data_IF_665861035854
#
_entry.id   IF_665861035854
#
_cell.length_a   1.000
_cell.length_b   1.000
_cell.length_c   1.000
_cell.angle_alpha   90.00
_cell.angle_beta   90.00
_cell.angle_gamma   90.00
#
_symmetry.space_group_name_H-M   'P 1'
#
loop_
_entity.id
_entity.type
_entity.pdbx_description
1 polymer ?
#
# COMPACT_ATOMS: atom_id res chain seq x y z
N UNK A 1 2.41 21.89 17.03
CA UNK A 1 1.66 22.86 16.68
C UNK A 1 1.48 23.22 15.16
N UNK A 2 0.87 24.37 14.68
CA UNK A 2 0.68 23.86 12.92
C UNK A 2 1.37 25.28 12.57
N UNK A 3 2.48 24.89 12.10
CA UNK A 3 3.05 26.67 11.59
C UNK A 3 1.66 27.09 10.31
N UNK A 4 2.34 28.17 9.94
CA UNK A 4 1.17 29.35 9.14
C UNK A 4 2.68 30.28 8.52
N UNK A 5 2.06 30.27 7.56
CA UNK A 5 3.19 31.36 6.55
C UNK A 5 2.23 32.21 5.88
N UNK A 6 2.18 33.50 5.95
CA UNK A 6 1.54 34.40 5.11
C UNK A 6 2.21 35.29 3.89
N UNK A 7 1.99 35.38 3.09
CA UNK A 7 2.41 35.53 1.55
C UNK A 7 1.45 36.94 1.08
N UNK A 8 1.88 38.26 1.45
CA UNK A 8 1.76 39.42 1.13
C UNK A 8 2.20 40.24 0.12
N UNK A 9 2.22 40.97 -0.96
CA UNK A 9 2.65 41.60 -2.02
C UNK A 9 2.80 43.10 -1.57
N UNK A 10 3.24 44.21 -1.59
CA UNK A 10 3.41 45.75 -1.47
C UNK A 10 4.12 46.27 -3.03
N UNK A 11 3.38 47.46 -3.43
CA UNK A 11 3.35 48.03 -4.27
C UNK A 11 4.76 48.91 -3.97
N UNK A 12 5.89 48.59 -4.66
CA UNK A 12 7.25 49.48 -4.67
C UNK A 12 6.83 50.85 -5.31
N UNK A 13 7.05 52.20 -4.19
CA UNK A 13 6.68 53.31 -4.43
C UNK A 13 7.66 54.40 -4.92
N UNK A 14 8.95 53.66 -4.58
CA UNK A 14 10.41 54.23 -4.72
C UNK A 14 11.76 53.45 -5.06
N UNK A 15 11.78 52.60 -4.18
CA UNK A 15 12.83 51.23 -4.64
C UNK A 15 12.22 50.33 -3.48
N UNK A 16 12.44 48.93 -3.82
CA UNK A 16 12.24 47.83 -3.41
C UNK A 16 13.26 47.73 -2.21
N UNK A 17 14.45 48.32 -2.39
CA UNK A 17 15.33 48.15 -1.23
C UNK A 17 14.94 48.66 0.11
N UNK A 18 14.23 50.20 -0.35
CA UNK A 18 14.73 50.99 1.12
C UNK A 18 12.66 50.31 1.70
N UNK A 19 11.87 50.16 0.96
CA UNK A 19 10.67 49.48 2.10
C UNK A 19 10.90 48.02 2.31
N UNK A 20 12.14 47.21 1.65
CA UNK A 20 11.89 46.11 2.15
C UNK A 20 13.03 46.68 3.70
N UNK A 21 13.94 47.52 3.92
CA UNK A 21 14.36 47.62 5.08
C UNK A 21 13.40 48.06 6.01
N UNK A 22 12.56 49.38 5.76
CA UNK A 22 11.55 49.77 6.85
C UNK A 22 10.31 48.63 6.96
N UNK A 23 9.98 47.64 6.04
CA UNK A 23 9.16 46.31 6.98
C UNK A 23 10.22 45.96 7.34
N UNK A 24 11.77 45.28 7.15
CA UNK A 24 12.35 44.59 8.07
C UNK A 24 12.47 44.87 9.54
N UNK A 25 12.62 46.34 10.22
CA UNK A 25 12.64 47.25 11.08
C UNK A 25 11.66 46.75 11.82
N UNK A 26 10.06 46.49 11.06
CA UNK A 26 9.10 46.56 11.75
C UNK A 26 8.18 44.89 11.96
N UNK A 27 9.19 43.80 11.13
CA UNK A 27 8.77 42.50 11.60
C UNK A 27 9.72 41.60 10.76
N UNK A 28 9.41 40.18 11.45
CA UNK A 28 10.22 39.26 11.32
C UNK A 28 10.73 38.63 10.24
N UNK A 29 11.85 39.15 9.22
CA UNK A 29 12.88 38.36 8.85
C UNK A 29 12.46 36.91 7.67
N UNK A 30 12.17 37.92 6.42
CA UNK A 30 12.54 36.85 5.19
C UNK A 30 11.93 37.61 3.84
N UNK A 31 12.45 38.13 3.08
CA UNK A 31 12.30 38.37 1.81
C UNK A 31 11.95 37.24 0.88
N UNK A 32 10.96 37.16 -0.42
CA UNK A 32 10.72 36.49 -1.25
C UNK A 32 11.09 37.47 -2.31
N UNK A 33 12.31 36.84 -2.83
CA UNK A 33 12.54 37.61 -3.84
C UNK A 33 11.47 36.61 -5.92
N UNK A 34 10.34 37.38 -6.09
CA UNK A 34 9.92 36.84 -7.30
C UNK A 34 10.39 37.88 -8.46
N UNK A 35 10.02 36.88 -9.33
CA UNK A 35 10.72 37.38 -10.82
C UNK A 35 9.51 38.42 -11.38
N UNK A 36 9.65 39.14 -12.34
CA UNK A 36 8.76 39.95 -13.38
C UNK A 36 8.52 39.17 -14.65
N UNK A 37 7.33 38.66 -14.23
CA UNK A 37 6.69 37.56 -15.05
C UNK A 37 5.65 38.45 -15.99
N UNK A 38 5.42 38.09 -17.66
CA UNK A 38 4.26 38.60 -18.24
C UNK A 38 3.36 38.25 -17.80
N UNK A 39 2.11 39.11 -17.09
CA UNK A 39 0.84 39.25 -16.80
C UNK A 39 -0.32 40.09 -17.33
N UNK A 40 -1.04 40.11 -18.48
CA UNK A 40 -2.14 40.70 -19.20
C UNK A 40 -3.24 39.81 -18.68
N UNK A 41 -4.42 39.81 -19.29
CA UNK A 41 -5.57 39.22 -19.31
C UNK A 41 -5.95 38.70 -17.53
N UNK A 42 -5.06 39.83 -16.69
CA UNK A 42 -5.64 39.61 -15.51
C UNK A 42 -6.54 39.04 -14.65
N UNK A 43 -7.82 38.79 -15.25
CA UNK A 43 -9.14 38.56 -14.79
C UNK A 43 -9.37 37.13 -14.90
N UNK A 44 -9.48 36.66 -16.38
CA UNK A 44 -9.33 35.20 -16.35
C UNK A 44 -7.99 34.40 -15.88
N UNK A 45 -6.81 35.44 -15.93
CA UNK A 45 -5.75 34.01 -15.43
C UNK A 45 -5.78 34.28 -14.00
N UNK A 46 -6.32 35.30 -13.39
CA UNK A 46 -6.60 35.31 -12.00
C UNK A 46 -7.26 33.83 -11.38
N UNK A 47 -8.24 34.08 -12.00
CA UNK A 47 -9.61 32.84 -12.02
C UNK A 47 -8.44 31.52 -12.41
N UNK A 48 -7.97 31.34 -13.48
CA UNK A 48 -7.56 30.20 -14.13
C UNK A 48 -6.48 29.39 -12.58
N UNK A 49 -5.74 30.29 -12.31
CA UNK A 49 -4.30 30.86 -10.64
C UNK A 49 -5.41 30.52 -9.65
N UNK A 50 -5.99 30.74 -9.34
CA UNK A 50 -7.04 30.24 -7.98
C UNK A 50 -7.35 28.55 -8.10
N UNK A 51 -7.75 28.62 -9.37
CA UNK A 51 -8.47 26.98 -9.68
C UNK A 51 -6.73 26.20 -9.74
N UNK A 52 -5.85 26.47 -10.05
CA UNK A 52 -4.53 26.04 -10.43
C UNK A 52 -4.15 25.60 -8.79
N UNK A 53 -3.70 26.94 -8.09
CA UNK A 53 -4.02 26.54 -6.25
C UNK A 53 -4.54 25.69 -5.76
N UNK A 54 -5.62 25.48 -6.22
CA UNK A 54 -6.83 24.93 -4.96
C UNK A 54 -6.58 23.54 -5.39
N UNK A 55 -6.15 22.99 -6.74
CA UNK A 55 -6.09 21.85 -7.25
C UNK A 55 -4.70 21.16 -6.95
N UNK A 56 -3.35 21.97 -6.86
CA UNK A 56 -2.02 21.45 -6.43
C UNK A 56 -2.15 21.40 -4.91
N UNK A 57 -2.74 22.33 -3.86
CA UNK A 57 -2.72 22.27 -2.80
C UNK A 57 -3.12 21.06 -2.43
N UNK A 58 -4.60 20.58 -3.17
CA UNK A 58 -5.40 18.93 -2.87
C UNK A 58 -4.94 18.10 -3.55
N UNK A 59 -3.78 18.20 -4.29
CA UNK A 59 -3.32 16.81 -4.75
C UNK A 59 -1.86 16.73 -3.50
N UNK A 60 -0.91 18.08 -3.12
CA UNK A 60 -0.10 17.88 -2.08
C UNK A 60 -0.86 17.31 -1.03
N UNK A 61 -2.07 17.69 -0.56
CA UNK A 61 -2.89 17.34 0.78
C UNK A 61 -2.73 15.61 0.67
N UNK A 62 -3.22 15.36 -0.90
CA UNK A 62 -3.60 13.55 -0.49
C UNK A 62 -2.23 13.35 -0.79
N UNK A 63 -1.02 13.74 -1.42
CA UNK A 63 0.26 13.02 -1.10
C UNK A 63 1.00 13.25 0.41
N UNK A 64 0.70 13.82 0.94
CA UNK A 64 1.09 14.23 2.39
C UNK A 64 0.33 13.02 3.05
N UNK A 65 -0.97 13.02 2.75
CA UNK A 65 -1.83 11.98 3.69
C UNK A 65 -1.44 10.35 3.28
N UNK A 66 -1.37 10.14 2.31
CA UNK A 66 -0.67 8.83 1.56
C UNK A 66 0.98 8.80 2.63
N UNK A 67 1.53 9.68 2.38
CA UNK A 67 2.82 9.00 3.42
C UNK A 67 2.59 8.98 4.97
N UNK A 68 1.57 9.77 5.42
CA UNK A 68 1.00 9.52 6.78
C UNK A 68 0.60 8.67 7.48
N UNK A 69 -0.49 7.45 5.84
CA UNK A 69 -0.79 6.50 6.34
C UNK A 69 0.20 4.97 5.86
N UNK A 70 0.94 5.50 5.17
CA UNK A 70 2.59 4.16 4.97
C UNK A 70 3.40 4.41 6.31
N UNK A 71 3.84 5.41 6.34
CA UNK A 71 4.66 5.98 7.91
C UNK A 71 4.01 5.27 8.74
N UNK A 72 2.42 5.41 9.20
CA UNK A 72 1.56 4.65 10.36
C UNK A 72 1.85 3.08 9.65
N UNK A 73 1.80 2.42 9.12
CA UNK A 73 1.48 1.19 8.81
C UNK A 73 3.18 0.31 8.74
N UNK A 74 4.09 1.41 8.25
CA UNK A 74 5.16 0.51 8.76
C UNK A 74 5.88 0.31 9.94
N UNK A 75 5.38 1.39 10.78
CA UNK A 75 5.49 1.72 12.29
C UNK A 75 7.77 2.06 12.49
N UNK A 76 7.70 2.74 11.29
CA UNK A 76 8.81 3.75 11.42
C UNK A 76 8.07 5.24 11.66
N UNK A 77 8.68 6.14 12.61
CA UNK A 77 8.64 7.23 13.10
C UNK A 77 8.90 8.24 11.74
N UNK A 78 8.13 8.91 11.29
CA UNK A 78 8.44 9.79 9.43
C UNK A 78 9.04 10.94 10.45
N UNK A 79 10.69 10.96 9.58
CA UNK A 79 10.85 12.52 9.36
C UNK A 79 10.19 13.09 8.61
N UNK A 80 9.75 14.27 9.31
CA UNK A 80 8.43 15.00 8.61
C UNK A 80 8.69 15.56 7.51
N UNK A 81 8.09 16.03 6.71
CA UNK A 81 8.46 16.08 4.81
C UNK A 81 9.18 17.04 4.72
N UNK A 82 10.21 16.89 3.59
CA UNK A 82 11.12 17.84 3.18
C UNK A 82 10.71 18.08 2.00
N UNK A 83 11.46 18.80 1.07
CA UNK A 83 11.81 18.99 -0.14
C UNK A 83 13.51 19.33 -0.52
N UNK A 84 13.48 17.78 -1.26
CA UNK A 84 15.17 17.84 -1.48
C UNK A 84 15.85 17.27 -0.34
N UNK A 85 15.26 16.87 0.67
CA UNK A 85 15.79 16.61 2.26
C UNK A 85 15.88 17.80 2.95
N UNK A 86 15.44 19.30 2.91
CA UNK A 86 15.26 20.41 3.19
C UNK A 86 14.38 20.54 4.00
N UNK A 87 14.22 20.49 5.17
CA UNK A 87 12.97 21.15 6.15
C UNK A 87 12.26 21.91 5.25
N UNK A 88 10.72 22.31 5.27
CA UNK A 88 9.73 23.00 4.89
C UNK A 88 10.61 24.17 5.13
N UNK A 89 10.35 24.69 6.51
CA UNK A 89 10.53 26.26 7.23
C UNK A 89 11.36 26.62 6.48
N UNK A 90 13.09 25.76 6.51
CA UNK A 90 14.26 26.27 5.77
C UNK A 90 14.00 26.76 3.90
N UNK A 91 13.06 25.78 3.13
CA UNK A 91 13.02 26.01 2.39
C UNK A 91 12.23 27.18 2.02
N UNK A 92 11.18 27.43 2.67
CA UNK A 92 11.01 28.52 2.46
C UNK A 92 11.27 29.75 2.62
N UNK A 93 12.21 29.71 3.62
CA UNK A 93 12.96 30.52 4.06
C UNK A 93 14.26 31.33 3.27
N UNK A 94 14.05 30.34 1.65
CA UNK A 94 15.48 30.34 1.03
C UNK A 94 14.37 30.01 -0.71
N UNK A 95 13.53 30.58 -1.05
CA UNK A 95 12.60 30.16 -1.91
C UNK A 95 13.61 30.83 -3.32
N UNK A 96 13.99 30.13 -3.96
CA UNK A 96 14.60 30.89 -5.36
C UNK A 96 13.36 30.38 -6.45
N UNK A 97 13.17 31.13 -7.83
CA UNK A 97 12.26 31.00 -8.96
C UNK A 97 13.58 30.14 -9.60
N UNK A 98 13.18 28.96 -10.07
CA UNK A 98 13.78 27.57 -10.85
C UNK A 98 13.39 28.84 -12.55
N UNK A 99 14.32 29.29 -12.50
CA UNK A 99 14.22 29.64 -14.43
C UNK A 99 14.15 28.48 -15.31
N UNK A 100 15.39 27.77 -15.04
CA UNK A 100 15.62 26.42 -15.98
C UNK A 100 14.21 25.41 -15.76
N UNK A 101 13.17 25.69 -14.80
CA UNK A 101 12.44 24.59 -15.26
C UNK A 101 10.84 25.54 -15.79
N UNK A 102 10.55 26.76 -15.53
CA UNK A 102 9.91 27.58 -15.54
C UNK A 102 10.64 29.13 -16.28
N UNK A 103 10.72 29.32 -17.32
CA UNK A 103 11.45 30.36 -17.63
C UNK A 103 10.17 31.52 -17.87
N UNK A 104 11.01 32.51 -17.40
CA UNK A 104 10.20 33.87 -16.95
C UNK A 104 10.25 34.54 -18.44
N UNK A 105 10.39 34.09 -19.60
CA UNK A 105 10.17 34.71 -20.77
C UNK A 105 8.88 34.15 -21.59
N UNK A 106 8.28 33.25 -21.14
CA UNK A 106 7.37 32.20 -21.66
C UNK A 106 6.31 33.27 -21.31
N UNK A 107 4.95 33.00 -22.02
CA UNK A 107 3.51 33.61 -21.57
C UNK A 107 3.19 32.79 -19.94
N UNK A 108 2.79 33.57 -18.90
CA UNK A 108 2.45 32.97 -17.92
C UNK A 108 1.54 31.57 -17.60
N UNK A 109 0.81 31.88 -18.77
CA UNK A 109 -0.44 31.05 -18.72
C UNK A 109 0.16 29.63 -18.96
N UNK A 110 1.35 29.76 -20.43
CA UNK A 110 1.80 28.08 -20.60
C UNK A 110 2.38 27.97 -19.31
N UNK A 111 3.19 28.57 -18.24
CA UNK A 111 4.08 28.20 -17.14
C UNK A 111 2.58 27.93 -16.26
N UNK A 112 1.72 27.68 -16.04
CA UNK A 112 0.57 27.84 -15.32
C UNK A 112 -0.05 26.31 -15.78
N UNK A 113 -0.59 26.22 -16.94
CA UNK A 113 -0.76 25.07 -17.66
C UNK A 113 0.69 23.96 -17.60
N UNK A 114 1.90 24.31 -17.61
CA UNK A 114 2.50 22.89 -17.79
C UNK A 114 3.08 22.41 -16.22
N UNK A 115 2.93 24.01 -14.97
CA UNK A 115 2.72 22.80 -13.46
C UNK A 115 1.28 22.35 -13.84
N UNK A 116 0.38 22.79 -13.77
CA UNK A 116 -0.93 22.24 -13.80
C UNK A 116 -0.57 20.58 -14.09
N UNK A 117 -0.42 20.26 -15.64
CA UNK A 117 -0.23 19.30 -16.74
C UNK A 117 0.37 18.43 -15.21
N UNK A 118 1.72 18.97 -15.24
CA UNK A 118 3.08 18.03 -14.16
C UNK A 118 2.34 17.73 -12.89
N UNK A 119 1.36 18.15 -12.33
CA UNK A 119 0.88 17.86 -11.00
C UNK A 119 0.59 16.74 -11.40
N UNK A 120 -0.74 17.08 -12.47
CA UNK A 120 -2.17 16.22 -12.47
C UNK A 120 -1.37 14.72 -12.73
N UNK A 121 -0.48 14.76 -14.05
CA UNK A 121 0.45 13.85 -13.83
C UNK A 121 0.64 13.11 -12.46
N UNK A 122 1.47 13.32 -11.79
CA UNK A 122 2.15 13.43 -10.25
C UNK A 122 0.71 12.69 -9.68
N UNK A 123 -0.41 13.12 -9.56
CA UNK A 123 -1.72 12.56 -8.86
C UNK A 123 -2.04 11.38 -9.12
N UNK A 124 -1.88 11.32 -11.19
CA UNK A 124 -2.58 9.93 -11.42
C UNK A 124 -1.24 8.72 -11.50
N UNK A 125 0.04 9.15 -11.22
CA UNK A 125 0.70 8.44 -11.19
C UNK A 125 0.82 7.89 -9.36
N UNK A 126 0.61 8.77 -8.60
CA UNK A 126 -0.38 8.41 -7.06
C UNK A 126 -1.23 7.35 -7.20
N UNK A 127 -2.14 8.10 -7.59
CA UNK A 127 -3.35 6.55 -7.73
C UNK A 127 -3.27 5.73 -8.70
N UNK A 128 -2.01 5.38 -9.45
CA UNK A 128 -1.73 4.09 -9.92
C UNK A 128 -0.78 3.25 -8.87
N UNK A 129 0.13 3.79 -8.25
CA UNK A 129 0.42 3.12 -6.92
C UNK A 129 -0.43 2.96 -5.84
N UNK A 130 -1.00 3.91 -5.51
CA UNK A 130 -2.21 4.10 -4.17
C UNK A 130 -2.69 2.26 -4.54
N UNK A 131 -3.23 2.56 -6.08
CA UNK A 131 -3.90 1.03 -6.28
C UNK A 131 -3.35 0.15 -6.04
N UNK A 132 -1.83 -0.07 -6.50
CA UNK A 132 -1.21 -1.32 -6.79
C UNK A 132 -0.82 -1.78 -5.23
N UNK A 133 -0.64 -0.73 -4.23
CA UNK A 133 -0.10 -1.17 -2.65
C UNK A 133 -1.15 -1.67 -2.15
N UNK A 134 -2.62 -0.85 -2.17
CA UNK A 134 -3.68 -1.37 -1.62
C UNK A 134 -4.13 -2.77 -1.81
N UNK A 135 -3.91 -3.09 -3.15
CA UNK A 135 -3.79 -4.83 -3.85
C UNK A 135 -2.87 -5.79 -3.25
N UNK A 136 -1.96 -5.61 -3.20
CA UNK A 136 -0.82 -6.30 -2.32
C UNK A 136 -0.84 -6.39 -0.93
N UNK A 137 -1.45 -5.59 -0.71
CA UNK A 137 -1.44 -5.15 1.28
C UNK A 137 -3.16 -6.34 1.37
N UNK A 138 -3.88 -6.01 0.82
CA UNK A 138 -5.35 -6.84 0.40
C UNK A 138 -4.70 -8.49 0.58
N UNK A 139 -3.43 -8.74 -0.43
CA UNK A 139 -3.36 -10.14 -0.64
C UNK A 139 -2.77 -10.57 0.27
N UNK A 140 -1.90 -9.90 0.76
CA UNK A 140 -1.06 -10.22 2.08
C UNK A 140 -1.75 -10.36 3.27
N UNK A 141 -2.89 -9.78 3.72
CA UNK A 141 -3.62 -10.02 4.88
C UNK A 141 -4.31 -11.11 4.66
N UNK A 142 -5.02 -11.75 3.58
CA UNK A 142 -5.83 -13.00 2.84
C UNK A 142 -4.99 -13.98 3.09
N UNK A 143 -2.93 -13.64 2.78
CA UNK A 143 -2.26 -14.68 3.31
C UNK A 143 -2.39 -14.85 4.77
N UNK A 144 -1.68 -13.98 5.59
CA UNK A 144 -1.20 -14.12 6.78
C UNK A 144 -2.84 -14.65 7.24
N UNK A 145 -3.98 -14.45 6.80
CA UNK A 145 -5.51 -14.81 7.58
C UNK A 145 -5.48 -17.05 7.41
N UNK A 146 -5.15 -17.06 5.96
CA UNK A 146 -4.73 -18.57 5.78
C UNK A 146 -3.28 -19.12 6.88
N UNK A 147 -2.40 -18.27 7.43
CA UNK A 147 -1.38 -19.01 8.19
C UNK A 147 -1.36 -18.54 9.34
N UNK A 148 -2.35 -17.91 9.77
CA UNK A 148 -2.73 -17.34 11.35
C UNK A 148 -3.97 -18.04 12.18
N UNK A 149 -4.93 -18.77 11.38
CA UNK A 149 -6.07 -19.35 11.61
C UNK A 149 -5.86 -21.06 12.18
N UNK A 150 -6.70 -21.19 13.02
CA UNK A 150 -6.78 -22.87 13.36
C UNK A 150 -6.42 -24.02 12.32
N UNK A 151 -5.60 -25.21 13.07
CA UNK A 151 -4.98 -25.90 12.10
C UNK A 151 -6.07 -26.84 11.20
N UNK A 152 -7.19 -26.68 11.61
CA UNK A 152 -8.20 -27.12 10.57
C UNK A 152 -8.25 -26.46 8.68
N UNK A 153 -8.70 -24.75 9.05
CA UNK A 153 -8.42 -23.77 8.20
C UNK A 153 -6.99 -23.55 7.44
N UNK A 154 -6.18 -23.83 8.36
CA UNK A 154 -4.62 -23.24 8.90
C UNK A 154 -4.16 -23.85 6.86
N UNK A 155 -3.28 -23.40 6.90
CA UNK A 155 -2.36 -24.14 5.29
C UNK A 155 -1.45 -24.89 6.34
N UNK A 156 -0.93 -26.17 6.27
CA UNK A 156 0.13 -26.90 6.63
C UNK A 156 0.93 -27.26 6.15
N UNK A 157 1.14 -26.42 4.55
CA UNK A 157 2.58 -26.62 3.81
C UNK A 157 3.78 -26.04 5.05
N UNK A 158 3.52 -25.34 5.74
CA UNK A 158 4.76 -24.69 6.78
C UNK A 158 4.99 -25.46 7.98
N UNK A 159 4.39 -26.69 8.47
CA UNK A 159 4.21 -27.19 9.37
C UNK A 159 4.25 -29.02 9.35
N UNK A 160 5.04 -29.22 8.07
CA UNK A 160 4.71 -30.47 7.64
C UNK A 160 6.35 -31.40 6.68
N UNK A 161 7.17 -31.53 7.19
CA UNK A 161 8.29 -32.21 6.37
C UNK A 161 8.53 -32.56 5.33
N UNK A 162 9.52 -32.80 4.57
CA UNK A 162 9.45 -33.95 3.52
C UNK A 162 9.30 -34.87 4.40
N UNK A 163 10.28 -35.23 5.41
CA UNK A 163 10.78 -36.19 6.36
C UNK A 163 9.49 -37.29 6.75
N UNK A 164 8.39 -36.42 7.36
CA UNK A 164 7.26 -36.53 7.58
C UNK A 164 6.07 -37.52 6.17
N UNK A 165 6.09 -37.66 5.37
CA UNK A 165 5.27 -37.59 4.26
C UNK A 165 6.29 -38.72 3.64
N UNK A 166 5.42 -40.15 3.86
CA UNK A 166 5.28 -41.02 2.41
C UNK A 166 4.66 -41.14 1.81
N UNK A 167 5.24 -41.07 0.56
CA UNK A 167 4.27 -41.13 -0.71
C UNK A 167 5.16 -42.01 -1.70
N UNK A 168 4.21 -43.46 -2.09
CA UNK A 168 4.91 -44.51 -2.68
C UNK A 168 3.15 -45.10 -3.59
N UNK A 169 3.85 -45.67 -4.66
CA UNK A 169 2.35 -46.28 -5.53
C UNK A 169 1.50 -47.20 -4.65
N UNK A 170 1.83 -47.56 -3.63
CA UNK A 170 1.02 -48.43 -2.83
C UNK A 170 0.14 -47.65 -1.43
N UNK A 171 1.33 -46.44 -1.19
CA UNK A 171 0.96 -45.89 0.32
C UNK A 171 0.92 -44.56 0.03
N UNK A 172 0.12 -43.70 1.08
CA UNK A 172 -0.21 -42.75 1.14
C UNK A 172 -0.02 -42.06 2.65
N UNK A 173 0.60 -41.00 3.50
CA UNK A 173 0.36 -40.43 4.15
C UNK A 173 -0.60 -39.41 4.22
N UNK A 174 -1.79 -39.43 5.40
CA UNK A 174 -2.78 -38.55 5.14
C UNK A 174 -2.13 -37.31 6.53
N UNK A 175 -3.02 -35.88 6.60
CA UNK A 175 -2.76 -35.35 8.04
C UNK A 175 -3.92 -35.72 9.07
N UNK A 176 -4.24 -35.82 9.95
CA UNK A 176 -5.29 -36.01 10.96
C UNK A 176 -4.70 -34.43 11.98
N UNK A 177 -6.19 -33.71 11.77
CA UNK A 177 -6.16 -32.66 12.56
C UNK A 177 -7.55 -33.53 13.64
N UNK A 178 -6.30 -33.66 15.14
CA UNK A 178 -7.52 -34.37 16.13
C UNK A 178 -7.45 -32.97 17.32
N UNK A 179 -8.63 -33.20 18.06
CA UNK A 179 -8.91 -32.53 19.16
C UNK A 179 -8.00 -32.54 20.25
N UNK A 180 -7.50 -31.67 20.76
CA UNK A 180 -6.82 -31.76 22.18
C UNK A 180 -7.32 -33.08 23.50
N UNK A 181 -8.75 -32.93 23.47
CA UNK A 181 -9.61 -34.20 24.66
C UNK A 181 -9.44 -35.42 23.43
N UNK A 182 -9.06 -35.43 22.67
CA UNK A 182 -9.18 -36.82 21.58
C UNK A 182 -7.77 -37.61 21.12
N UNK A 183 -6.89 -36.96 21.44
CA UNK A 183 -5.65 -37.56 21.21
C UNK A 183 -5.63 -38.70 21.64
N UNK A 184 -5.58 -39.04 22.92
CA UNK A 184 -5.90 -40.76 23.64
C UNK A 184 -6.64 -41.50 22.47
N UNK A 185 -7.45 -41.40 22.19
CA UNK A 185 -8.69 -42.22 21.40
C UNK A 185 -8.08 -42.27 20.19
N UNK A 186 -7.75 -40.90 19.67
CA UNK A 186 -7.08 -40.92 18.71
C UNK A 186 -5.87 -42.42 18.16
N UNK A 187 -4.93 -42.50 19.30
CA UNK A 187 -3.59 -42.92 19.64
C UNK A 187 -4.30 -44.46 19.39
N UNK A 188 -5.29 -44.59 20.47
CA UNK A 188 -6.14 -45.79 21.01
C UNK A 188 -6.72 -46.63 19.44
N UNK A 189 -7.58 -46.15 18.73
CA UNK A 189 -8.35 -46.59 17.77
C UNK A 189 -8.01 -46.47 16.44
N UNK A 190 -6.88 -45.32 15.91
CA UNK A 190 -6.70 -45.04 14.47
C UNK A 190 -6.32 -46.50 13.33
N UNK A 191 -5.53 -47.37 13.93
CA UNK A 191 -4.99 -48.81 14.15
C UNK A 191 -6.46 -49.44 13.74
N UNK A 192 -7.30 -49.69 13.98
CA UNK A 192 -8.59 -50.38 13.87
C UNK A 192 -9.94 -49.53 13.04
N UNK A 193 -9.28 -48.09 12.69
CA UNK A 193 -10.28 -47.37 11.52
C UNK A 193 -10.73 -48.05 10.15
N UNK A 194 -9.48 -48.96 9.44
CA UNK A 194 -9.90 -49.39 8.12
C UNK A 194 -8.49 -50.77 8.32
N UNK A 195 -9.11 -51.59 7.95
CA UNK A 195 -7.73 -52.61 7.11
C UNK A 195 -6.68 -51.78 6.69
N UNK A 196 -5.50 -52.18 6.70
CA UNK A 196 -4.29 -51.83 5.44
C UNK A 196 -4.12 -50.25 6.28
N UNK A 197 -3.88 -50.13 7.54
CA UNK A 197 -3.32 -48.91 8.31
C UNK A 197 -1.86 -49.60 8.52
N UNK A 198 -0.85 -48.51 8.50
CA UNK A 198 0.30 -48.82 9.06
C UNK A 198 0.31 -48.63 10.26
N UNK A 199 0.57 -50.26 11.55
CA UNK A 199 1.05 -49.69 12.75
C UNK A 199 1.76 -48.68 13.23
N UNK A 200 1.28 -48.09 14.29
CA UNK A 200 2.69 -47.03 14.79
C UNK A 200 3.02 -46.01 14.00
N UNK A 201 2.08 -45.58 12.94
CA UNK A 201 2.28 -44.81 11.88
C UNK A 201 2.10 -43.17 12.18
N UNK A 202 1.77 -43.51 13.13
CA UNK A 202 0.83 -42.26 13.72
C UNK A 202 1.68 -41.25 14.78
N UNK A 203 2.18 -40.29 13.66
CA UNK A 203 3.33 -39.54 14.53
C UNK A 203 2.62 -37.86 14.76
N UNK A 204 2.86 -37.21 15.82
CA UNK A 204 1.84 -35.61 15.97
C UNK A 204 3.55 -35.03 15.71
N UNK A 205 3.03 -33.74 14.54
CA UNK A 205 3.95 -32.96 13.96
C UNK A 205 3.51 -31.51 14.65
N UNK A 206 2.23 -31.78 15.02
CA UNK A 206 2.51 -30.31 15.56
C UNK A 206 1.18 -30.24 16.48
N UNK A 207 1.21 -29.29 17.80
CA UNK A 207 0.06 -28.91 18.71
C UNK A 207 -0.41 -27.61 19.08
N UNK A 208 -1.56 -26.74 18.68
CA UNK A 208 -2.27 -25.40 18.91
C UNK A 208 -3.12 -25.60 20.17
N UNK A 209 -3.58 -24.88 20.69
CA UNK A 209 -4.39 -24.46 22.21
C UNK A 209 -5.51 -25.83 21.59
N UNK A 210 -6.38 -25.83 20.65
CA UNK A 210 -7.13 -26.70 20.26
C UNK A 210 -7.36 -28.27 19.86
N UNK A 211 -5.82 -27.98 19.23
CA UNK A 211 -6.09 -29.32 17.95
C UNK A 211 -4.78 -29.72 18.30
N UNK A 212 -4.14 -31.03 17.33
CA UNK A 212 -2.90 -31.90 17.50
C UNK A 212 -3.19 -31.91 15.96
N UNK A 213 -1.83 -32.04 15.19
CA UNK A 213 -1.68 -32.52 13.78
C UNK A 213 -0.84 -33.52 13.91
N UNK A 214 -1.49 -34.59 13.44
CA UNK A 214 -0.61 -36.24 13.50
C UNK A 214 -0.97 -36.37 11.97
N UNK A 215 0.62 -37.29 11.65
CA UNK A 215 0.24 -37.61 10.03
C UNK A 215 -0.36 -39.28 10.82
N UNK A 216 -0.87 -40.37 9.76
CA UNK A 216 -0.74 -41.49 9.81
C UNK A 216 -0.68 -42.40 8.15
N UNK A 217 -0.20 -42.87 8.07
CA UNK A 217 0.34 -44.16 6.62
C UNK A 217 -0.20 -45.16 6.37
N UNK A 218 -0.42 -45.27 5.49
CA UNK A 218 -1.97 -46.24 5.08
C UNK A 218 -1.61 -46.49 3.64
N UNK A 219 -2.29 -47.49 3.27
CA UNK A 219 -2.60 -47.64 1.92
C UNK A 219 -3.51 -47.34 0.84
N UNK A 220 -2.92 -46.95 0.03
CA UNK A 220 -3.84 -45.67 -0.84
C UNK A 220 -5.42 -46.37 -1.24
N UNK A 221 -5.39 -47.46 -1.43
CA UNK A 221 -6.83 -48.06 -1.71
C UNK A 221 -7.66 -47.91 -0.76
N UNK A 222 -7.54 -47.73 0.29
CA UNK A 222 -8.35 -47.88 1.46
C UNK A 222 -8.45 -45.93 2.16
N UNK A 223 -7.80 -45.26 1.56
CA UNK A 223 -7.04 -43.94 2.31
C UNK A 223 -9.36 -42.89 2.55
N UNK A 224 -9.65 -43.56 1.13
CA UNK A 224 -10.96 -42.39 1.26
C UNK A 224 -12.30 -43.10 2.26
N UNK A 225 -12.11 -44.67 2.23
CA UNK A 225 -12.56 -45.17 3.39
C UNK A 225 -12.12 -45.01 4.61
N UNK A 226 -10.98 -44.99 5.12
CA UNK A 226 -10.42 -44.07 6.31
C UNK A 226 -10.75 -42.77 6.73
N UNK A 227 -10.69 -41.82 5.55
CA UNK A 227 -11.46 -40.69 5.23
C UNK A 227 -12.81 -40.60 5.65
N UNK A 228 -13.34 -40.93 5.65
CA UNK A 228 -15.21 -41.41 5.84
C UNK A 228 -14.96 -41.51 7.47
N UNK A 229 -14.44 -42.96 7.54
CA UNK A 229 -14.88 -43.50 8.87
C UNK A 229 -13.95 -42.56 10.52
N UNK A 230 -13.13 -41.56 9.99
CA UNK A 230 -12.52 -40.58 10.86
C UNK A 230 -13.54 -39.40 10.64
N UNK A 231 -14.14 -38.80 9.94
CA UNK A 231 -14.91 -37.86 10.13
C UNK A 231 -16.49 -38.33 10.84
N UNK A 232 -17.09 -39.35 10.29
CA UNK A 232 -17.56 -39.65 11.38
C UNK A 232 -17.56 -40.18 13.55
N UNK A 233 -16.27 -40.15 13.93
CA UNK A 233 -15.76 -39.73 14.62
C UNK A 233 -15.09 -37.81 15.05
N UNK A 234 -15.38 -37.16 14.43
CA UNK A 234 -15.07 -35.85 14.39
C UNK A 234 -13.73 -35.55 14.39
N UNK A 235 -12.72 -36.52 13.78
CA UNK A 235 -11.69 -36.03 13.07
C UNK A 235 -11.31 -35.69 11.70
N UNK A 236 -10.66 -34.53 11.39
CA UNK A 236 -10.42 -33.65 10.26
C UNK A 236 -9.46 -34.07 9.59
N UNK A 237 -9.35 -34.89 8.24
CA UNK A 237 -8.59 -35.74 7.81
C UNK A 237 -8.19 -34.78 6.18
N UNK A 238 -7.12 -33.83 6.28
CA UNK A 238 -6.56 -32.93 5.62
C UNK A 238 -5.64 -33.96 4.51
N UNK A 239 -5.68 -34.24 3.07
CA UNK A 239 -4.79 -34.85 2.51
C UNK A 239 -4.12 -33.66 1.62
N UNK A 240 -2.20 -33.27 1.51
CA UNK A 240 -2.08 -32.06 1.01
C UNK A 240 -1.55 -32.85 -0.72
N UNK A 241 -2.43 -33.62 -0.92
CA UNK A 241 -1.98 -34.30 -2.44
C UNK A 241 -3.45 -35.08 -2.72
N UNK A 242 -3.68 -34.59 -4.23
CA UNK A 242 -4.93 -35.42 -4.99
C UNK A 242 -4.42 -36.33 -5.58
N UNK A 243 -4.43 -37.63 -4.97
CA UNK A 243 -3.92 -39.17 -5.54
C UNK A 243 -4.90 -39.34 -6.75
N UNK A 244 -4.44 -38.83 -7.86
CA UNK A 244 -5.17 -38.81 -9.60
C UNK A 244 -5.08 -40.19 -10.12
N UNK A 245 -5.53 -41.25 -10.71
CA UNK A 245 -4.89 -41.92 -11.06
C UNK A 245 -3.76 -42.32 -12.21
N UNK A 246 -3.56 -41.04 -12.47
CA UNK A 246 -1.61 -40.77 -12.84
C UNK A 246 -1.32 -40.20 -12.36
N UNK A 247 -1.00 -40.09 -10.83
CA UNK A 247 0.14 -39.37 -10.26
C UNK A 247 -0.35 -38.22 -9.39
N UNK A 248 0.41 -38.12 -8.28
CA UNK A 248 0.16 -36.70 -7.79
C UNK A 248 0.40 -35.62 -8.44
N UNK A 249 -0.66 -34.46 -8.30
CA UNK A 249 -0.28 -33.06 -8.90
C UNK A 249 -0.48 -32.39 -8.06
N UNK A 250 0.10 -30.94 -7.50
CA UNK A 250 -0.49 -30.25 -6.63
C UNK A 250 -1.06 -29.23 -6.88
N UNK A 251 -1.84 -29.00 -6.78
CA UNK A 251 -2.26 -27.59 -6.75
C UNK A 251 -3.13 -26.99 -5.55
N UNK A 252 -3.21 -25.66 -5.29
CA UNK A 252 -4.05 -25.08 -3.99
C UNK A 252 -4.68 -23.87 -4.59
N UNK A 253 -5.66 -23.59 -4.38
CA UNK A 253 -6.94 -22.47 -4.70
C UNK A 253 -7.02 -21.90 -5.81
N UNK A 254 -8.10 -21.82 -6.69
CA UNK A 254 -8.26 -20.64 -6.92
C UNK A 254 -9.81 -20.53 -7.22
N UNK A 255 -10.44 -19.07 -6.75
CA UNK A 255 -11.30 -18.61 -6.91
C UNK A 255 -11.46 -17.20 -7.06
N UNK A 256 -11.85 -16.53 -8.64
CA UNK A 256 -11.92 -14.96 -9.04
C UNK A 256 -13.33 -14.63 -10.05
N UNK A 257 -13.32 -13.35 -9.38
CA UNK A 257 -14.14 -12.62 -9.76
C UNK A 257 -13.47 -11.54 -10.92
N UNK A 258 -13.90 -10.52 -12.00
CA UNK A 258 -13.29 -9.86 -12.94
C UNK A 258 -14.23 -8.60 -13.15
N UNK A 259 -13.95 -7.21 -13.89
CA UNK A 259 -13.99 -6.05 -13.99
C UNK A 259 -14.45 -5.39 -15.10
N UNK A 260 -14.42 -4.08 -14.77
CA UNK A 260 -14.34 -2.93 -16.21
C UNK A 260 -15.79 -2.05 -15.56
N UNK A 261 -15.31 -0.85 -15.97
CA UNK A 261 -13.78 0.26 -16.32
C UNK A 261 -15.08 1.23 -17.85
N UNK A 262 -14.82 2.71 -17.38
CA UNK A 262 -15.18 3.67 -18.71
C UNK A 262 -14.72 5.41 -18.21
N UNK A 263 -14.54 6.32 -18.81
CA UNK A 263 -13.90 7.33 -19.25
C UNK A 263 -14.44 8.48 -20.17
N UNK A 264 -13.85 9.40 -19.91
CA UNK A 264 -13.63 10.99 -21.01
C UNK A 264 -13.72 12.18 -20.87
N UNK A 265 -12.27 12.69 -21.30
CA UNK A 265 -12.33 13.97 -21.94
C UNK A 265 -13.30 15.06 -21.43
N UNK A 266 -12.84 16.43 -21.49
CA UNK A 266 -11.57 17.08 -22.00
C UNK A 266 -11.49 18.60 -21.83
N UNK A 267 -11.14 20.02 -21.86
CA UNK A 267 -9.92 20.51 -23.08
C UNK A 267 -9.27 22.00 -22.81
N UNK A 268 -9.36 22.63 -23.72
CA UNK A 268 -8.43 24.01 -23.47
C UNK A 268 -8.38 25.04 -24.32
N UNK A 269 -7.84 26.12 -23.86
CA UNK A 269 -7.71 27.79 -24.26
C UNK A 269 -7.18 28.92 -23.98
N UNK A 270 -6.13 29.54 -24.59
CA UNK A 270 -5.50 30.74 -23.95
C UNK A 270 -5.31 32.32 -24.41
N UNK A 271 -5.18 32.99 -23.50
CA UNK A 271 -5.04 33.96 -23.75
C UNK A 271 -3.47 35.30 -23.42
N UNK A 272 -2.84 36.47 -23.26
CA UNK A 272 -1.64 36.78 -23.67
C UNK A 272 -1.18 38.09 -22.35
N UNK A 273 0.08 38.58 -22.96
CA UNK A 273 0.61 39.20 -21.31
C UNK A 273 1.48 40.48 -21.08
N UNK A 274 1.41 40.76 -19.67
CA UNK A 274 2.93 42.26 -18.80
C UNK A 274 2.83 42.15 -17.61
N UNK A 275 3.58 42.93 -17.07
CA UNK A 275 4.25 42.28 -15.37
C UNK A 275 3.39 42.76 -14.06
N UNK A 276 3.91 42.30 -13.30
CA UNK A 276 3.49 42.48 -11.66
C UNK A 276 4.69 41.95 -10.86
N UNK A 277 4.42 41.86 -9.47
CA UNK A 277 5.59 41.07 -8.12
C UNK A 277 5.24 41.02 -7.04
N UNK A 278 5.47 40.03 -6.04
CA UNK A 278 5.10 39.58 -5.06
C UNK A 278 6.51 39.00 -3.68
N UNK A 279 5.97 39.32 -2.71
CA UNK A 279 6.51 39.22 -1.35
C UNK A 279 5.92 38.41 -0.46
N UNK A 280 6.47 37.99 0.69
CA UNK A 280 5.76 37.24 2.17
C UNK A 280 6.56 38.00 3.37
N UNK A 281 5.13 37.88 4.25
CA UNK A 281 6.12 38.46 5.60
C UNK A 281 5.45 37.19 6.52
N UNK A 282 6.63 36.65 7.67
CA UNK A 282 6.33 35.78 8.80
C UNK A 282 6.07 36.56 9.94
N UNK A 283 4.99 36.53 10.49
CA UNK A 283 4.68 36.80 11.97
C UNK A 283 4.44 35.31 12.73
N UNK A 284 5.00 36.10 13.84
CA UNK A 284 5.04 34.58 15.38
C UNK A 284 4.14 34.50 15.85
#
# INVERSE_FOLDING_TARGET
MATRYWMVSLPVQTSASTLWSQLQDSISKQSFDTPLYRVYSLLSLADDLLKANAFVEGVTHKIRRQIEELERSSGVEGGGLTVDGVPIDSYLTRFVWDEAKYPTMSPLKEVVDGIHRFVAKVEDDLKVRVAEYSNVRSQLNAIHRKQSGSLAVRDLSSLVKPEDIVVSEHMVTLLAVVSKFSQKDWLASYETLTEYVVPRSSKKLYEDNEYALYTVTLFNRVADNFRIKARERGTYLKCLYRCSAHGCTSVLVHWKAEEEVGAMVGLAGEADSHPYVSFTINLI
#
